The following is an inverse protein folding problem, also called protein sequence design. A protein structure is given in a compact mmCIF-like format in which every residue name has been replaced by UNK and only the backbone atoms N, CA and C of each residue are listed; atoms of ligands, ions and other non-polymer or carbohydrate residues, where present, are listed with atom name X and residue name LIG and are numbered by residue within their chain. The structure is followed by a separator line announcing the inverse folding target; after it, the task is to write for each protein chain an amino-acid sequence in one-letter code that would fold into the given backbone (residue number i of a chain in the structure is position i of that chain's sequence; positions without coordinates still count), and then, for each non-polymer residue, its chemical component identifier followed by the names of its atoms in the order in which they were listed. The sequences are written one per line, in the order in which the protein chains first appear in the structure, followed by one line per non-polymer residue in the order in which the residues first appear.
data_IF_151099190191
#
_entry.id   IF_151099190191
#
_cell.length_a   1.000
_cell.length_b   1.000
_cell.length_c   1.000
_cell.angle_alpha   90.00
_cell.angle_beta   90.00
_cell.angle_gamma   90.00
#
_symmetry.space_group_name_H-M   'P 1'
#
loop_
_entity.id
_entity.type
_entity.pdbx_description
1 polymer ?
#
# COMPACT_ATOMS: atom_id res chain seq x y z
N UNK A 1 -25.74 -31.30 -7.76
CA UNK A 1 -25.97 -31.98 -9.39
C UNK A 1 -24.92 -31.59 -10.81
N UNK A 2 -24.31 -32.35 -11.20
CA UNK A 2 -23.81 -32.40 -12.23
C UNK A 2 -23.95 -31.48 -13.38
N UNK A 3 -23.61 -30.20 -13.44
CA UNK A 3 -23.62 -29.33 -14.75
C UNK A 3 -23.36 -29.27 -16.20
N UNK A 4 -23.38 -29.21 -17.36
CA UNK A 4 -22.27 -28.91 -18.40
C UNK A 4 -21.82 -27.47 -18.20
N UNK A 5 -20.80 -28.11 -18.69
CA UNK A 5 -19.70 -26.92 -18.70
C UNK A 5 -19.47 -25.48 -19.54
N UNK A 6 -20.27 -26.21 -20.54
CA UNK A 6 -21.00 -25.05 -21.68
C UNK A 6 -22.18 -24.21 -21.41
N UNK A 7 -22.86 -24.69 -20.11
CA UNK A 7 -23.66 -23.56 -19.96
C UNK A 7 -23.09 -21.84 -19.77
N UNK A 8 -24.15 -21.51 -19.90
CA UNK A 8 -23.67 -20.13 -20.01
C UNK A 8 -23.63 -19.37 -18.77
N UNK A 9 -24.54 -19.70 -17.56
CA UNK A 9 -24.12 -19.43 -16.51
C UNK A 9 -22.78 -19.71 -15.77
N UNK A 10 -22.34 -21.48 -15.77
CA UNK A 10 -21.26 -21.79 -15.20
C UNK A 10 -20.23 -21.19 -15.81
N UNK A 11 -19.96 -20.51 -17.21
CA UNK A 11 -19.02 -19.74 -17.49
C UNK A 11 -18.71 -18.67 -17.46
N UNK A 12 -20.05 -17.68 -16.63
CA UNK A 12 -20.14 -16.33 -16.45
C UNK A 12 -19.38 -16.92 -14.65
N UNK A 13 -20.17 -18.25 -13.97
CA UNK A 13 -19.37 -18.02 -12.21
C UNK A 13 -18.27 -18.50 -12.35
N UNK A 14 -17.20 -18.93 -13.57
CA UNK A 14 -15.54 -19.10 -13.57
C UNK A 14 -15.10 -18.51 -13.94
N UNK A 15 -15.70 -16.89 -15.07
CA UNK A 15 -15.03 -15.63 -15.22
C UNK A 15 -15.30 -14.66 -13.68
N UNK A 16 -16.59 -14.89 -13.11
CA UNK A 16 -16.98 -14.71 -11.82
C UNK A 16 -15.30 -14.63 -10.82
N UNK A 17 -15.43 -16.11 -10.65
CA UNK A 17 -14.29 -16.20 -9.84
C UNK A 17 -12.51 -16.07 -10.19
N UNK A 18 -12.17 -15.96 -11.22
CA UNK A 18 -11.26 -16.05 -11.76
C UNK A 18 -11.24 -14.39 -11.67
N UNK A 19 -11.87 -13.62 -12.33
CA UNK A 19 -11.86 -12.39 -11.73
C UNK A 19 -11.95 -11.93 -10.73
N UNK A 20 -12.69 -12.34 -9.58
CA UNK A 20 -11.95 -11.99 -7.82
C UNK A 20 -10.46 -12.81 -7.73
N UNK A 21 -10.24 -13.45 -8.38
CA UNK A 21 -9.05 -14.37 -7.48
C UNK A 21 -7.91 -13.75 -7.97
N UNK A 22 -7.48 -12.52 -9.35
CA UNK A 22 -7.10 -11.80 -10.05
C UNK A 22 -7.11 -10.57 -9.05
N UNK A 23 -7.98 -10.23 -8.50
CA UNK A 23 -8.06 -9.05 -7.68
C UNK A 23 -7.30 -8.96 -6.21
N UNK A 24 -7.19 -10.56 -5.78
CA UNK A 24 -6.72 -10.64 -4.17
C UNK A 24 -5.21 -10.36 -4.09
N UNK A 25 -4.48 -10.42 -5.25
CA UNK A 25 -2.88 -10.15 -5.26
C UNK A 25 -2.74 -8.78 -5.21
N UNK A 26 -1.99 -8.92 -3.97
CA UNK A 26 -1.15 -7.95 -3.24
C UNK A 26 0.02 -7.23 -4.22
N UNK A 27 0.61 -8.62 -5.15
CA UNK A 27 1.84 -8.29 -5.81
C UNK A 27 1.42 -7.75 -7.04
N UNK A 28 0.02 -7.99 -7.69
CA UNK A 28 -0.39 -7.63 -8.80
C UNK A 28 -0.41 -8.88 -9.73
N UNK A 29 0.37 -10.01 -9.59
CA UNK A 29 0.85 -11.27 -10.14
C UNK A 29 -0.39 -11.86 -10.72
N UNK A 30 -1.59 -12.58 -10.10
CA UNK A 30 -2.57 -12.80 -10.06
C UNK A 30 -3.11 -12.41 -11.54
N UNK A 31 -2.88 -10.85 -11.94
CA UNK A 31 -3.25 -10.26 -13.14
C UNK A 31 -2.76 -11.39 -14.06
N UNK A 32 -2.04 -12.75 -13.98
CA UNK A 32 -1.56 -13.29 -15.32
C UNK A 32 -2.22 -14.65 -15.04
N UNK A 33 -2.88 -14.82 -14.45
CA UNK A 33 -3.65 -15.95 -14.59
C UNK A 33 -5.00 -15.55 -15.50
N UNK A 34 -4.73 -16.88 -16.34
CA UNK A 34 -6.08 -17.06 -17.42
C UNK A 34 -6.89 -18.22 -17.04
N UNK A 35 -7.94 -18.37 -17.63
CA UNK A 35 -8.70 -19.50 -17.43
C UNK A 35 -8.46 -20.05 -18.63
N UNK A 36 -7.93 -21.63 -18.48
CA UNK A 36 -7.58 -22.33 -19.38
C UNK A 36 -8.84 -23.23 -20.02
N UNK A 37 -9.56 -23.69 -19.24
CA UNK A 37 -10.66 -24.49 -19.43
C UNK A 37 -11.33 -24.59 -17.78
N UNK A 38 -12.84 -24.92 -17.94
CA UNK A 38 -13.46 -25.64 -16.76
C UNK A 38 -13.52 -27.17 -17.21
N UNK A 39 -12.65 -27.91 -15.69
CA UNK A 39 -12.37 -29.61 -15.84
C UNK A 39 -13.95 -30.63 -15.34
N UNK A 40 -14.76 -29.41 -14.49
CA UNK A 40 -16.06 -29.65 -14.26
C UNK A 40 -16.68 -29.29 -13.09
N UNK A 41 -18.14 -29.30 -13.23
CA UNK A 41 -19.31 -28.28 -12.43
C UNK A 41 -20.48 -29.13 -11.99
N UNK A 42 -20.75 -28.45 -10.92
CA UNK A 42 -21.70 -29.12 -10.49
C UNK A 42 -22.70 -28.12 -9.07
N UNK A 43 -23.92 -27.96 -9.11
CA UNK A 43 -24.51 -27.13 -8.34
C UNK A 43 -25.29 -27.71 -7.13
N UNK A 44 -25.22 -27.30 -5.93
CA UNK A 44 -25.56 -28.00 -5.05
C UNK A 44 -26.91 -26.28 -4.38
N UNK A 45 -28.36 -26.74 -3.72
CA UNK A 45 -29.08 -26.22 -3.48
C UNK A 45 -29.17 -25.62 -2.45
N UNK A 46 -28.19 -24.77 -1.73
CA UNK A 46 -28.31 -24.83 -0.38
C UNK A 46 -29.87 -23.70 0.17
N UNK A 47 -29.65 -23.43 1.78
CA UNK A 47 -31.15 -22.82 2.42
C UNK A 47 -30.60 -21.66 1.88
N UNK A 48 -29.51 -20.54 2.19
CA UNK A 48 -29.38 -19.28 1.85
C UNK A 48 -28.70 -19.28 0.16
N UNK A 49 -28.30 -20.08 -0.14
CA UNK A 49 -26.84 -19.91 -1.43
C UNK A 49 -27.10 -21.38 -2.14
N UNK A 50 -27.01 -20.27 -3.28
CA UNK A 50 -27.08 -21.40 -4.85
C UNK A 50 -25.19 -21.92 -5.00
N UNK A 51 -25.28 -22.94 -4.70
CA UNK A 51 -23.20 -23.43 -4.33
C UNK A 51 -23.17 -23.93 -5.77
N UNK A 52 -22.01 -23.13 -6.62
CA UNK A 52 -21.49 -23.84 -7.75
C UNK A 52 -20.17 -24.60 -7.33
N UNK A 53 -19.20 -25.72 -7.53
CA UNK A 53 -18.59 -26.12 -7.16
C UNK A 53 -17.90 -26.24 -8.77
N UNK A 54 -16.92 -25.82 -8.84
CA UNK A 54 -15.77 -25.82 -10.36
C UNK A 54 -14.67 -26.50 -10.03
N UNK A 55 -13.96 -27.21 -10.87
CA UNK A 55 -12.62 -27.45 -10.70
C UNK A 55 -12.30 -26.48 -12.32
N UNK A 56 -11.17 -26.00 -12.00
CA UNK A 56 -11.02 -24.92 -13.08
C UNK A 56 -9.20 -24.96 -13.39
N UNK A 57 -9.02 -25.05 -14.53
CA UNK A 57 -7.45 -25.37 -15.12
C UNK A 57 -7.13 -23.95 -15.47
N UNK A 58 -6.13 -23.04 -14.46
CA UNK A 58 -5.50 -21.92 -14.88
C UNK A 58 -4.11 -22.27 -15.64
N UNK A 59 -3.99 -20.86 -16.49
CA UNK A 59 -3.01 -20.73 -17.09
C UNK A 59 -2.21 -19.49 -16.69
N UNK A 60 -0.59 -19.83 -16.43
CA UNK A 60 0.31 -18.33 -15.96
C UNK A 60 1.77 -19.03 -16.04
N UNK A 61 1.93 -18.33 -17.60
CA UNK A 61 4.03 -18.62 -17.27
C UNK A 61 4.48 -18.49 -15.56
N UNK A 62 4.15 -17.75 -14.74
CA UNK A 62 4.41 -17.55 -13.67
C UNK A 62 3.77 -18.86 -12.59
N UNK A 63 3.55 -19.88 -12.52
CA UNK A 63 3.25 -21.35 -11.18
C UNK A 63 4.98 -21.40 -10.87
N UNK A 64 5.29 -21.65 -9.36
CA UNK A 64 6.25 -22.13 -8.48
C UNK A 64 6.58 -23.58 -9.28
N UNK A 65 5.57 -24.76 -9.76
CA UNK A 65 5.88 -25.53 -10.04
C UNK A 65 6.89 -25.80 -11.76
N UNK A 66 6.37 -24.52 -12.18
CA UNK A 66 7.14 -24.37 -13.60
C UNK A 66 5.88 -25.18 -14.38
N UNK A 67 4.59 -25.64 -14.16
CA UNK A 67 3.69 -25.83 -15.28
C UNK A 67 3.46 -24.51 -16.13
N UNK A 68 2.92 -25.21 -16.90
CA UNK A 68 1.82 -23.63 -17.57
C UNK A 68 0.48 -23.24 -17.00
N UNK A 69 -0.08 -25.00 -16.74
CA UNK A 69 -1.42 -25.32 -16.41
C UNK A 69 -1.51 -26.05 -15.02
N UNK A 70 -2.20 -25.41 -14.25
CA UNK A 70 -2.74 -25.97 -13.10
C UNK A 70 -4.28 -25.88 -12.81
N UNK A 71 -4.66 -26.88 -11.94
CA UNK A 71 -5.91 -27.51 -11.56
C UNK A 71 -6.27 -26.95 -9.64
N UNK A 72 -7.28 -26.37 -10.37
CA UNK A 72 -8.13 -25.91 -9.06
C UNK A 72 -9.25 -25.76 -8.71
N UNK A 73 -9.78 -26.55 -7.46
CA UNK A 73 -10.97 -26.38 -7.00
C UNK A 73 -11.75 -25.00 -6.40
N UNK A 74 -12.98 -24.80 -6.87
CA UNK A 74 -13.32 -22.98 -6.58
C UNK A 74 -15.01 -23.78 -6.51
N UNK A 75 -15.35 -23.13 -5.41
CA UNK A 75 -16.79 -22.74 -4.98
C UNK A 75 -17.01 -20.97 -5.13
N UNK A 76 -18.72 -21.12 -5.98
CA UNK A 76 -19.19 -19.90 -6.48
C UNK A 76 -20.38 -20.06 -5.18
N UNK A 77 -20.45 -19.00 -4.43
CA UNK A 77 -22.06 -19.13 -3.85
C UNK A 77 -22.83 -17.94 -4.01
N UNK A 78 -23.84 -17.97 -4.68
CA UNK A 78 -25.03 -17.04 -5.12
C UNK A 78 -25.94 -16.87 -4.10
N UNK A 79 -26.13 -15.62 -3.51
CA UNK A 79 -26.91 -16.02 -2.03
C UNK A 79 -28.32 -15.05 -3.05
N UNK A 80 -29.25 -16.23 -2.40
CA UNK A 80 -30.58 -15.97 -3.10
C UNK A 80 -31.53 -15.39 -2.95
N UNK A 81 -31.81 -14.60 -2.09
CA UNK A 81 -32.52 -13.22 -2.48
C UNK A 81 -31.95 -12.05 -3.17
N UNK A 82 -30.82 -11.49 -2.84
CA UNK A 82 -29.83 -10.26 -3.42
C UNK A 82 -29.36 -11.14 -4.67
N UNK A 83 -28.68 -12.19 -4.89
CA UNK A 83 -27.86 -12.44 -6.01
C UNK A 83 -27.11 -11.96 -5.78
N UNK A 84 -26.42 -11.53 -4.62
CA UNK A 84 -24.70 -11.17 -4.53
C UNK A 84 -23.74 -12.86 -4.59
N UNK A 85 -22.88 -12.47 -5.31
CA UNK A 85 -21.62 -13.30 -5.61
C UNK A 85 -20.80 -13.21 -4.70
N UNK A 86 -20.06 -14.52 -3.90
CA UNK A 86 -18.84 -14.58 -3.15
C UNK A 86 -18.13 -16.00 -4.00
N UNK A 87 -17.28 -16.02 -3.15
CA UNK A 87 -16.23 -17.82 -3.67
C UNK A 87 -15.33 -17.65 -2.55
N UNK A 88 -15.10 -19.12 -2.91
CA UNK A 88 -14.05 -19.50 -1.97
C UNK A 88 -13.19 -20.57 -2.64
N UNK A 89 -11.60 -20.64 -2.27
CA UNK A 89 -10.87 -21.53 -3.13
C UNK A 89 -10.47 -22.19 -1.82
N UNK A 90 -10.24 -23.61 -2.17
CA UNK A 90 -9.29 -24.26 -1.05
C UNK A 90 -7.54 -24.54 -0.91
N UNK A 91 -7.17 -24.25 -2.15
CA UNK A 91 -5.63 -23.49 -2.28
C UNK A 91 -5.28 -22.36 -3.07
N UNK A 92 -4.55 -21.22 -2.95
CA UNK A 92 -4.28 -20.31 -3.22
C UNK A 92 -2.67 -21.07 -4.29
N UNK A 93 -3.02 -20.70 -5.75
CA UNK A 93 -2.06 -20.37 -6.57
C UNK A 93 -0.43 -20.13 -6.00
N UNK A 94 0.57 -21.06 -6.00
CA UNK A 94 1.66 -20.86 -5.72
C UNK A 94 2.63 -20.38 -6.60
N UNK A 95 2.92 -18.59 -6.71
CA UNK A 95 3.91 -18.30 -7.55
C UNK A 95 5.44 -18.32 -7.57
N UNK A 96 5.63 -18.17 -8.46
CA UNK A 96 7.83 -18.12 -8.29
C UNK A 96 7.84 -16.65 -7.60
N UNK A 97 8.81 -16.74 -6.89
CA UNK A 97 9.13 -15.75 -5.88
C UNK A 97 9.72 -14.59 -6.91
N UNK A 98 10.67 -15.19 -7.57
CA UNK A 98 11.57 -13.99 -8.20
C UNK A 98 10.05 -13.24 -9.38
N UNK A 99 9.21 -13.65 -10.00
CA UNK A 99 7.95 -13.14 -10.57
C UNK A 99 7.16 -12.35 -9.45
N UNK A 100 7.04 -12.86 -8.40
CA UNK A 100 6.03 -12.01 -7.67
C UNK A 100 6.67 -10.57 -7.12
N UNK A 101 8.02 -10.41 -6.99
CA UNK A 101 9.14 -9.40 -6.61
C UNK A 101 8.90 -8.44 -7.77
N UNK A 102 8.96 -9.16 -9.09
CA UNK A 102 9.52 -7.94 -10.26
C UNK A 102 7.47 -7.45 -10.13
N UNK A 103 6.74 -8.06 -10.22
CA UNK A 103 5.14 -7.42 -10.11
C UNK A 103 5.06 -6.44 -9.31
N UNK A 104 5.33 -7.06 -7.52
CA UNK A 104 5.36 -6.04 -6.96
C UNK A 104 5.98 -4.58 -6.81
N UNK A 105 7.32 -4.74 -7.51
CA UNK A 105 8.17 -3.70 -8.06
C UNK A 105 7.83 -3.10 -8.97
N UNK A 106 7.32 -3.38 -10.21
CA UNK A 106 6.45 -2.68 -10.97
C UNK A 106 4.69 -1.84 -10.32
N UNK A 107 4.57 -2.42 -9.60
CA UNK A 107 3.14 -1.99 -9.03
C UNK A 107 3.23 -0.46 -8.36
N UNK A 108 4.67 -1.01 -7.20
CA UNK A 108 5.53 0.50 -6.87
C UNK A 108 5.66 1.52 -7.47
N UNK A 109 5.96 1.30 -8.69
CA UNK A 109 6.81 2.32 -9.77
C UNK A 109 5.87 2.66 -10.47
N UNK A 110 4.20 1.90 -10.73
CA UNK A 110 3.14 2.58 -11.66
C UNK A 110 2.59 3.41 -10.05
N UNK A 111 2.16 3.36 -9.24
CA UNK A 111 1.87 3.82 -8.36
C UNK A 111 2.83 5.49 -7.84
N UNK A 112 4.03 5.36 -7.97
CA UNK A 112 4.98 6.27 -7.84
C UNK A 112 4.52 7.70 -8.87
N UNK A 113 4.59 7.00 -10.26
CA UNK A 113 4.12 7.36 -11.91
C UNK A 113 3.04 8.37 -11.57
N UNK A 114 1.93 7.70 -11.13
CA UNK A 114 0.68 8.44 -11.28
C UNK A 114 0.23 8.82 -9.96
N UNK A 115 1.38 9.37 -8.58
CA UNK A 115 1.12 9.91 -7.88
C UNK A 115 1.92 11.41 -8.74
N UNK A 116 3.21 11.72 -9.09
CA UNK A 116 4.12 12.36 -9.70
C UNK A 116 3.37 12.93 -10.96
N UNK A 117 2.66 12.32 -11.32
CA UNK A 117 1.53 12.84 -12.84
C UNK A 117 0.37 13.66 -12.10
N UNK A 118 -0.36 12.51 -10.89
CA UNK A 118 -1.82 14.04 -9.79
C UNK A 118 -0.61 14.90 -9.64
N UNK A 119 0.54 15.45 -8.70
CA UNK A 119 0.76 16.13 -8.33
C UNK A 119 1.24 17.41 -9.40
N UNK A 120 1.51 17.25 -10.74
CA UNK A 120 2.39 17.88 -11.86
C UNK A 120 0.76 18.36 -12.32
N UNK A 121 -0.60 17.77 -12.57
CA UNK A 121 -1.44 18.50 -12.63
C UNK A 121 -1.95 19.39 -11.73
N UNK A 122 -1.61 19.45 -10.33
CA UNK A 122 -2.23 20.11 -9.75
C UNK A 122 -1.37 21.19 -9.52
N UNK A 123 -0.12 20.86 -9.74
CA UNK A 123 0.96 22.39 -10.16
C UNK A 123 0.21 23.30 -11.42
N UNK A 124 -0.02 22.56 -11.83
CA UNK A 124 -0.13 23.01 -13.63
C UNK A 124 -2.01 24.11 -12.97
N UNK A 125 -2.50 23.21 -12.31
CA UNK A 125 -4.14 23.39 -11.91
C UNK A 125 -3.62 25.23 -11.55
N UNK A 126 -2.89 25.09 -9.97
CA UNK A 126 -2.24 26.15 -9.49
C UNK A 126 -1.86 27.01 -9.66
N UNK A 127 -1.48 26.97 -10.97
CA UNK A 127 -0.45 27.92 -11.84
C UNK A 127 -1.54 29.13 -12.72
N UNK A 128 -2.37 27.82 -13.56
CA UNK A 128 -3.77 28.83 -14.44
C UNK A 128 -4.81 29.48 -13.49
N UNK A 129 -4.63 28.94 -12.39
CA UNK A 129 -5.39 29.86 -11.28
C UNK A 129 -4.77 31.21 -11.04
N UNK A 130 -3.69 31.20 -10.69
CA UNK A 130 -3.00 32.49 -10.42
C UNK A 130 -2.65 33.20 -11.38
N UNK A 131 -2.82 33.17 -13.21
CA UNK A 131 -2.74 33.97 -14.00
C UNK A 131 -4.65 34.14 -14.25
N UNK A 132 -5.44 33.57 -14.01
CA UNK A 132 -6.56 34.02 -14.11
C UNK A 132 -7.05 35.24 -12.86
N UNK A 133 -6.52 35.21 -11.21
CA UNK A 133 -6.61 36.11 -10.42
C UNK A 133 -5.97 37.37 -10.76
N UNK A 134 -5.17 37.78 -12.09
CA UNK A 134 -4.70 38.97 -12.45
C UNK A 134 -5.95 39.77 -13.36
N UNK A 135 -6.23 40.54 -12.62
CA UNK A 135 -6.26 41.88 -13.27
C UNK A 135 -7.93 42.52 -13.99
N UNK A 136 -8.78 42.81 -12.76
CA UNK A 136 -9.27 44.09 -12.78
C UNK A 136 -9.03 45.00 -12.00
N UNK A 137 -7.72 45.95 -12.25
CA UNK A 137 -6.96 46.92 -11.45
C UNK A 137 -8.20 48.19 -11.52
N UNK A 138 -9.24 48.15 -11.43
CA UNK A 138 -10.20 48.99 -11.59
C UNK A 138 -11.05 49.80 -10.34
N UNK A 139 -10.76 48.89 -8.87
CA UNK A 139 -11.23 49.17 -7.88
C UNK A 139 -10.41 49.29 -6.50
N UNK A 140 -9.66 50.75 -6.70
CA UNK A 140 -8.74 50.77 -6.31
C UNK A 140 -9.71 52.52 -5.51
N UNK A 141 -10.51 52.45 -4.12
CA UNK A 141 -11.06 53.62 -3.14
C UNK A 141 -12.12 53.06 -2.45
N UNK A 142 -11.94 52.14 -1.63
CA UNK A 142 -12.39 52.40 0.02
C UNK A 142 -11.23 51.79 0.61
N UNK A 143 -11.07 52.86 1.82
CA UNK A 143 -9.68 51.92 2.84
C UNK A 143 -10.88 51.38 3.73
N UNK A 144 -10.98 50.00 3.81
CA UNK A 144 -11.19 49.43 5.11
C UNK A 144 -10.21 48.39 5.72
N UNK A 145 -10.01 48.36 7.02
CA UNK A 145 -8.73 47.73 7.19
C UNK A 145 -9.24 46.18 7.08
N UNK A 146 -8.51 45.21 6.75
CA UNK A 146 -8.76 43.45 6.63
C UNK A 146 -7.51 43.45 6.47
N UNK A 147 -7.61 42.88 7.87
CA UNK A 147 -6.59 41.82 8.68
C UNK A 147 -6.78 40.56 7.76
N UNK A 148 -5.83 40.46 6.89
CA UNK A 148 -5.03 39.46 5.73
C UNK A 148 -4.70 37.81 6.70
N UNK A 149 -5.69 37.63 7.70
CA UNK A 149 -5.29 36.30 8.53
C UNK A 149 -5.91 35.57 7.52
N UNK A 150 -5.38 34.85 6.57
CA UNK A 150 -5.64 33.97 6.00
C UNK A 150 -6.56 32.95 6.35
N UNK A 151 -7.87 33.15 6.53
CA UNK A 151 -8.57 32.19 7.10
C UNK A 151 -8.61 30.84 6.23
N UNK A 152 -8.00 29.81 6.67
CA UNK A 152 -8.24 28.38 6.33
C UNK A 152 -9.58 28.72 7.36
N UNK A 153 -10.46 28.58 6.71
CA UNK A 153 -12.34 28.05 6.93
C UNK A 153 -11.37 26.69 7.07
N UNK A 154 -10.75 26.44 8.80
CA UNK A 154 -11.08 25.34 9.54
C UNK A 154 -12.40 24.51 9.98
N UNK A 155 -13.03 23.85 9.01
CA UNK A 155 -13.70 23.02 8.43
C UNK A 155 -13.56 21.89 10.25
N UNK A 156 -14.38 22.68 11.33
CA UNK A 156 -13.71 22.03 12.84
C UNK A 156 -14.78 20.59 12.78
N UNK A 157 -15.66 20.30 12.06
CA UNK A 157 -16.01 19.25 11.41
C UNK A 157 -15.32 18.28 10.93
N UNK A 158 -14.66 18.15 10.26
CA UNK A 158 -13.79 17.01 9.77
C UNK A 158 -12.11 16.56 10.82
N UNK A 159 -11.87 17.70 11.91
CA UNK A 159 -10.65 17.23 12.86
C UNK A 159 -11.44 16.12 13.40
N UNK A 160 -12.73 16.08 14.13
CA UNK A 160 -13.57 15.01 14.77
C UNK A 160 -13.63 13.42 14.05
N UNK A 161 -13.96 13.52 12.72
CA UNK A 161 -14.45 12.68 11.69
C UNK A 161 -13.63 11.42 11.87
N UNK A 162 -13.27 10.00 11.72
CA UNK A 162 -13.13 9.08 11.71
C UNK A 162 -11.96 8.89 10.59
N UNK A 163 -10.87 7.92 10.56
CA UNK A 163 -10.10 8.51 8.98
C UNK A 163 -10.94 7.94 7.75
N UNK A 164 -11.71 6.39 8.22
CA UNK A 164 -12.55 6.24 7.01
C UNK A 164 -13.75 7.35 6.47
N UNK A 165 -14.43 7.98 7.50
CA UNK A 165 -15.39 8.89 7.07
C UNK A 165 -14.73 10.31 6.25
N UNK A 166 -13.17 10.56 6.49
CA UNK A 166 -12.59 11.01 5.88
C UNK A 166 -12.14 10.74 4.68
N UNK A 167 -11.88 9.36 4.52
CA UNK A 167 -11.97 8.42 2.70
C UNK A 167 -13.27 8.74 2.05
N UNK A 168 -14.44 8.61 3.18
CA UNK A 168 -15.65 8.80 2.26
C UNK A 168 -15.77 10.14 2.44
N UNK A 169 -15.51 11.35 2.48
CA UNK A 169 -15.51 12.69 1.91
C UNK A 169 -14.44 13.16 0.61
N UNK A 170 -13.21 12.39 0.74
CA UNK A 170 -12.57 12.11 -0.31
C UNK A 170 -12.95 11.59 -1.82
N UNK A 171 -13.78 10.74 -1.12
CA UNK A 171 -14.81 9.94 -2.30
C UNK A 171 -16.12 10.53 -2.76
N UNK A 172 -16.90 11.47 -2.36
CA UNK A 172 -17.99 11.65 -2.56
C UNK A 172 -17.52 12.80 -3.86
N UNK A 173 -18.42 12.28 -4.80
CA UNK A 173 -18.21 13.34 -6.16
C UNK A 173 -17.08 13.98 -6.74
N UNK A 174 -16.06 13.37 -6.96
CA UNK A 174 -14.88 13.42 -8.06
C UNK A 174 -15.45 14.34 -9.51
N UNK A 175 -16.53 14.93 -9.88
CA UNK A 175 -17.38 15.12 -10.80
C UNK A 175 -17.75 16.55 -10.54
N UNK A 176 -17.91 16.83 -8.93
CA UNK A 176 -18.67 18.06 -8.49
C UNK A 176 -17.48 18.95 -8.95
N UNK A 177 -17.70 20.23 -9.93
CA UNK A 177 -16.99 21.64 -9.93
C UNK A 177 -17.27 22.91 -8.77
N UNK A 178 -17.78 22.20 -7.39
CA UNK A 178 -18.03 23.05 -6.57
C UNK A 178 -16.65 23.19 -5.64
N UNK A 179 -16.65 25.06 -5.57
CA UNK A 179 -15.80 24.99 -4.68
C UNK A 179 -15.79 24.72 -3.44
N UNK A 180 -16.63 25.05 -2.87
CA UNK A 180 -17.01 24.91 -1.36
C UNK A 180 -16.59 22.90 -1.30
N UNK A 181 -16.69 22.21 -2.49
CA UNK A 181 -16.42 20.82 -2.45
C UNK A 181 -14.83 20.28 -2.23
N UNK A 182 -14.26 21.44 -3.51
CA UNK A 182 -12.92 21.32 -2.94
C UNK A 182 -11.93 22.13 -2.16
N UNK A 183 -12.54 22.83 -1.33
CA UNK A 183 -12.21 23.14 -0.29
C UNK A 183 -12.04 22.40 0.92
N UNK A 184 -13.14 21.72 0.80
CA UNK A 184 -13.46 20.60 2.06
C UNK A 184 -12.54 19.39 1.91
N UNK A 185 -12.12 18.80 0.31
CA UNK A 185 -11.54 17.81 0.16
C UNK A 185 -9.99 18.11 0.32
N UNK A 186 -10.06 19.24 0.21
CA UNK A 186 -8.02 20.02 0.56
C UNK A 186 -7.95 19.93 2.40
N UNK A 187 -9.32 20.16 3.36
CA UNK A 187 -8.95 20.56 4.64
C UNK A 187 -9.06 18.40 4.97
N UNK A 188 -9.77 17.87 4.23
CA UNK A 188 -9.64 16.67 4.75
C UNK A 188 -8.41 15.80 4.34
N UNK A 189 -7.94 16.00 3.40
CA UNK A 189 -6.27 15.69 2.79
C UNK A 189 -5.24 16.18 4.07
N UNK A 190 -5.42 17.69 4.56
CA UNK A 190 -4.67 18.11 5.53
C UNK A 190 -4.55 17.60 7.15
N UNK A 191 -6.18 17.29 6.97
CA UNK A 191 -6.17 16.50 7.96
C UNK A 191 -5.85 15.24 8.64
N UNK A 192 -5.76 14.80 7.11
CA UNK A 192 -5.38 12.89 7.34
C UNK A 192 -3.99 12.92 7.00
N UNK A 193 -3.03 13.98 6.45
CA UNK A 193 -1.64 14.04 6.35
C UNK A 193 -1.24 14.40 7.76
N UNK A 194 -2.23 15.75 8.74
CA UNK A 194 -1.61 15.78 10.11
C UNK A 194 -1.45 15.03 10.84
N UNK A 195 -2.83 13.51 10.73
CA UNK A 195 -2.64 12.62 11.55
C UNK A 195 -1.73 11.50 11.24
N UNK A 196 -0.97 11.32 10.23
CA UNK A 196 -0.44 10.23 9.92
C UNK A 196 1.08 11.04 10.17
N UNK A 197 1.60 12.57 10.29
CA UNK A 197 2.14 12.58 10.51
C UNK A 197 2.74 12.92 12.33
N UNK A 198 1.63 12.52 12.97
CA UNK A 198 1.31 12.94 14.47
C UNK A 198 1.49 11.47 14.91
N UNK A 199 0.65 10.58 14.40
CA UNK A 199 0.97 8.84 13.98
C UNK A 199 2.11 8.53 13.97
N UNK A 200 3.25 8.60 12.96
CA UNK A 200 4.27 8.38 12.63
C UNK A 200 4.84 8.88 13.63
N UNK A 201 4.78 10.44 13.90
CA UNK A 201 5.75 10.50 15.70
C UNK A 201 6.18 10.17 16.45
N UNK A 202 4.41 9.25 17.49
CA UNK A 202 4.05 8.62 18.17
C UNK A 202 4.52 7.01 18.20
N UNK A 203 4.57 6.31 16.85
CA UNK A 203 5.27 5.35 16.67
C UNK A 203 6.29 5.25 16.71
N UNK A 204 7.15 6.46 15.66
CA UNK A 204 8.60 6.59 16.23
C UNK A 204 9.46 6.44 17.25
N UNK A 205 8.69 7.56 18.19
CA UNK A 205 8.85 7.59 19.56
C UNK A 205 8.99 6.16 20.32
N UNK A 206 7.85 5.79 20.12
CA UNK A 206 7.92 4.10 20.57
C UNK A 206 8.63 3.59 19.99
N UNK A 207 8.61 2.67 19.11
CA UNK A 207 9.27 2.42 18.22
C UNK A 207 11.46 2.55 18.53
N UNK A 208 11.34 3.78 18.92
CA UNK A 208 12.86 4.52 19.42
C UNK A 208 13.36 3.94 20.58
N UNK A 209 12.53 3.40 21.14
CA UNK A 209 12.54 3.11 22.74
C UNK A 209 12.86 1.73 23.01
N UNK A 210 12.62 0.71 21.86
CA UNK A 210 12.45 -0.60 22.13
C UNK A 210 13.77 -1.09 21.83
N UNK A 211 14.30 -2.27 22.13
CA UNK A 211 15.95 -2.82 21.63
C UNK A 211 15.35 -3.13 20.28
N UNK A 212 16.54 -3.11 19.84
CA UNK A 212 16.73 -3.47 18.17
C UNK A 212 16.50 -5.04 17.77
N UNK A 213 16.31 -5.82 18.19
CA UNK A 213 15.71 -7.17 18.41
C UNK A 213 14.32 -7.06 18.51
N UNK A 214 13.59 -6.60 19.06
CA UNK A 214 12.32 -6.49 19.05
C UNK A 214 11.68 -5.62 18.05
N UNK A 215 12.61 -4.75 17.19
CA UNK A 215 12.38 -3.88 16.09
C UNK A 215 12.49 -4.96 14.98
N UNK A 216 13.22 -5.92 14.83
CA UNK A 216 13.66 -7.00 13.71
C UNK A 216 11.87 -8.07 13.92
N UNK A 217 11.79 -8.37 15.17
CA UNK A 217 10.45 -9.50 15.16
C UNK A 217 9.22 -8.49 14.22
N UNK A 218 9.22 -7.46 15.18
CA UNK A 218 7.97 -6.30 13.99
C UNK A 218 8.13 -6.05 12.62
N UNK A 219 9.42 -6.35 11.65
CA UNK A 219 9.57 -5.94 10.36
C UNK A 219 9.24 -7.61 9.82
N UNK A 220 9.76 -8.63 10.35
CA UNK A 220 9.50 -10.06 10.16
C UNK A 220 8.40 -10.56 10.66
N UNK A 221 7.42 -9.70 10.80
CA UNK A 221 6.02 -10.41 11.60
C UNK A 221 5.03 -10.20 10.38
N UNK A 222 4.33 -11.16 9.95
CA UNK A 222 3.27 -10.90 8.75
C UNK A 222 1.80 -10.19 9.35
N UNK A 223 1.43 -10.17 9.98
CA UNK A 223 0.71 -9.58 11.16
C UNK A 223 0.79 -8.06 11.24
N UNK A 224 1.77 -7.45 11.40
CA UNK A 224 2.30 -6.11 11.30
C UNK A 224 1.58 -5.31 10.07
N UNK A 225 0.78 -4.22 10.38
CA UNK A 225 0.42 -3.75 9.44
C UNK A 225 2.23 -2.77 9.05
N UNK A 226 1.46 -2.76 7.55
CA UNK A 226 3.11 -2.07 6.57
C UNK A 226 3.57 -0.75 7.52
N UNK A 227 2.65 0.35 7.61
CA UNK A 227 3.29 1.13 8.53
C UNK A 227 4.20 1.69 9.50
N UNK A 228 3.66 0.28 10.62
CA UNK A 228 4.62 0.30 11.72
C UNK A 228 6.08 -0.16 11.50
N UNK A 229 5.86 -1.59 10.10
CA UNK A 229 7.31 -2.01 9.92
C UNK A 229 8.19 -0.97 9.43
N UNK A 230 7.66 -0.23 8.61
CA UNK A 230 8.73 1.34 7.65
C UNK A 230 9.09 2.08 8.63
N UNK A 231 8.42 2.27 9.46
CA UNK A 231 9.14 3.02 11.24
C UNK A 231 10.06 2.09 11.56
N UNK A 232 9.86 0.94 11.46
CA UNK A 232 10.66 0.25 12.59
C UNK A 232 12.07 -0.16 11.82
N UNK A 233 12.03 -0.40 10.18
CA UNK A 233 13.27 -0.34 9.35
C UNK A 233 13.89 0.78 9.43
N UNK A 234 13.10 2.29 9.44
CA UNK A 234 13.98 3.56 9.35
C UNK A 234 15.48 3.25 10.53
N UNK A 235 13.94 3.29 11.83
CA UNK A 235 15.19 3.36 12.96
C UNK A 235 16.44 2.19 13.01
N UNK A 236 16.13 1.08 12.48
CA UNK A 236 16.88 -0.36 12.65
C UNK A 236 17.92 0.79 11.83
N UNK A 237 18.02 1.26 10.61
CA UNK A 237 18.84 1.66 9.77
C UNK A 237 19.76 2.54 9.97
N UNK A 238 19.20 3.54 10.93
CA UNK A 238 19.87 4.98 11.47
C UNK A 238 20.75 4.52 12.79
N UNK A 239 20.15 3.22 13.18
CA UNK A 239 20.75 2.85 14.25
C UNK A 239 22.30 2.32 13.68
N UNK A 240 22.34 1.12 12.85
CA UNK A 240 23.08 0.73 12.44
C UNK A 240 24.11 1.52 11.74
N UNK A 241 23.70 3.44 11.06
CA UNK A 241 24.50 4.03 10.74
C UNK A 241 25.53 4.48 11.73
N UNK A 242 24.77 4.78 12.79
CA UNK A 242 25.84 5.02 14.04
C UNK A 242 26.94 4.31 14.66
N UNK A 243 26.55 2.90 14.50
CA UNK A 243 27.10 1.91 14.89
C UNK A 243 28.32 1.75 14.20
N UNK A 244 28.12 2.10 13.21
CA UNK A 244 29.35 2.27 11.75
C UNK A 244 30.21 3.20 12.10
N UNK A 245 29.50 4.66 12.12
CA UNK A 245 30.31 5.83 12.93
C UNK A 245 30.99 5.62 14.49
N UNK A 246 30.69 4.50 15.17
CA UNK A 246 31.21 4.54 16.49
C UNK A 246 32.20 3.77 16.40
N UNK A 247 32.80 2.81 15.18
CA UNK A 247 34.26 2.29 15.44
C UNK A 247 35.26 2.65 16.01
N UNK A 248 35.69 2.46 17.29
CA UNK A 248 36.80 3.99 17.88
C UNK A 248 37.94 3.66 17.16
N UNK A 249 38.43 4.50 16.39
CA UNK A 249 39.69 5.08 15.85
C UNK A 249 40.69 4.40 16.49
N UNK A 250 40.91 3.27 15.59
CA UNK A 250 42.21 2.18 16.21
C UNK A 250 43.21 2.93 16.40
N UNK A 251 43.56 3.19 17.87
CA UNK A 251 44.73 4.16 18.36
C UNK A 251 45.76 3.07 17.89
N UNK A 252 46.83 3.56 16.83
CA UNK A 252 47.42 3.18 16.39
C UNK A 252 48.77 3.57 16.97
N UNK A 253 48.72 2.88 18.67
CA UNK A 253 49.84 2.86 19.68
C UNK A 253 51.00 2.58 18.84
N UNK A 254 52.25 3.13 18.21
CA UNK A 254 53.23 2.54 18.10
C UNK A 254 53.66 1.78 18.59
N UNK A 255 54.53 0.48 18.24
CA UNK A 255 54.63 -0.37 18.77
C UNK A 255 56.08 0.06 19.52
N UNK A 256 55.91 -0.07 20.53
CA UNK A 256 56.63 0.00 21.94
C UNK A 256 58.42 -0.76 21.57
N UNK A 257 59.27 -0.07 20.76
CA UNK A 257 60.62 -0.76 20.86
C UNK A 257 61.16 -1.41 22.03
N UNK A 258 60.92 -2.21 22.94
CA UNK A 258 61.95 -2.58 24.02
C UNK A 258 63.00 -2.27 23.40
N UNK A 259 63.73 -1.77 24.16
CA UNK A 259 65.26 -1.20 23.73
C UNK A 259 65.87 -2.46 25.12
N UNK A 260 65.98 -3.55 24.55
CA UNK A 260 67.24 -4.17 25.61
C UNK A 260 68.62 -3.87 25.83
N UNK A 261 68.26 -3.32 27.39
CA UNK A 261 69.43 -2.63 27.93
C UNK A 261 70.72 -3.86 27.93
N UNK A 262 71.98 -2.98 27.61
CA UNK A 262 73.29 -3.91 27.44
C UNK A 262 74.38 -3.03 28.18
N UNK A 263 74.34 -3.79 29.72
CA UNK A 263 75.61 -2.68 30.39
C UNK A 263 75.98 -4.17 31.23
N UNK A 264 76.98 -4.96 30.74
CA UNK A 264 78.58 -4.63 31.33
C UNK A 264 78.48 -4.62 33.14
N UNK A 265 79.20 -5.14 33.56
CA UNK A 265 80.39 -5.09 34.43
C UNK A 265 80.29 -6.19 35.71
N UNK A 266 81.79 -7.13 35.34
CA UNK A 266 82.59 -7.14 36.46
C UNK A 266 82.10 -7.89 37.57
N UNK A 267 82.63 -9.07 37.93
CA UNK A 267 83.71 -10.07 38.70
C UNK A 267 83.52 -11.03 38.86
#
# INVERSE_FOLDING_TARGET
MPRSIDEPDIVFVAEFALGELQKLSDSGIYRTLSLDRIVSAATQDGIFHMNTFLSMQFSSPYFKSGALVEVYEVMVMRHKEDGTFSFAIDDFPEMDDDAIERFWIQKVEEHRRSREEAFRQMELDILTEMDNEGHDPSSTDQAETNDSTSSSEVFPELTGMTSTELFQVLSQDLSSTDEGNKDRRRAALEVIDGRWDHEAKELHDELSKMKTSSLYQITTSPTVVNHRKLVAEKIIEGRLHLMDQSEPAVSQSPPQRKKDELDRSEL
#
